data_IF_476887065430
#
_entry.id   IF_476887065430
#
_cell.length_a   1.000
_cell.length_b   1.000
_cell.length_c   1.000
_cell.angle_alpha   90.00
_cell.angle_beta   90.00
_cell.angle_gamma   90.00
#
_symmetry.space_group_name_H-M   'P 1'
#
loop_
_entity.id
_entity.type
_entity.pdbx_description
1 polymer ?
#
# COMPACT_ATOMS: atom_id res chain seq x y z
N UNK A 1 -1.05 29.72 -11.82
CA UNK A 1 0.16 28.19 -11.69
C UNK A 1 0.14 28.20 -9.85
N UNK A 2 0.44 29.07 -9.23
CA UNK A 2 0.37 28.85 -7.78
C UNK A 2 -0.69 28.40 -7.36
N UNK A 3 -2.29 29.04 -7.37
CA UNK A 3 -3.13 28.50 -7.51
C UNK A 3 -3.69 27.27 -7.89
N UNK A 4 -3.94 26.72 -9.00
CA UNK A 4 -3.64 25.55 -9.12
C UNK A 4 -3.07 24.30 -8.52
N UNK A 5 -1.55 24.72 -8.29
CA UNK A 5 -1.12 23.42 -7.42
C UNK A 5 -1.48 23.40 -5.59
N UNK A 6 -2.13 24.79 -5.51
CA UNK A 6 -2.37 24.81 -4.32
C UNK A 6 -4.12 24.11 -4.08
N UNK A 7 -5.09 24.24 -5.43
CA UNK A 7 -5.82 23.49 -5.25
C UNK A 7 -6.13 22.21 -5.59
N UNK A 8 -4.87 21.77 -6.15
CA UNK A 8 -4.46 20.42 -6.11
C UNK A 8 -4.16 19.55 -5.42
N UNK A 9 -3.13 20.23 -4.43
CA UNK A 9 -2.31 19.34 -3.15
C UNK A 9 -3.54 19.81 -1.99
N UNK A 10 -4.71 20.99 -1.93
CA UNK A 10 -5.86 20.54 -1.34
C UNK A 10 -6.59 19.33 -1.30
N UNK A 11 -6.83 19.27 -2.63
CA UNK A 11 -7.86 17.73 -3.33
C UNK A 11 -7.08 16.46 -3.17
N UNK A 12 -5.59 16.44 -3.02
CA UNK A 12 -4.80 15.02 -2.89
C UNK A 12 -5.25 14.94 -0.97
N UNK A 13 -5.17 16.38 -0.54
CA UNK A 13 -4.28 15.76 1.11
C UNK A 13 -6.73 15.78 1.42
N UNK A 14 -7.38 16.33 1.03
CA UNK A 14 -8.99 15.31 1.38
C UNK A 14 -9.25 14.03 0.93
N UNK A 15 -8.73 13.90 -0.21
CA UNK A 15 -8.80 12.02 -0.58
C UNK A 15 -7.83 11.15 0.59
N UNK A 16 -6.59 11.54 0.86
CA UNK A 16 -5.86 11.04 1.69
C UNK A 16 -6.49 11.15 3.24
N UNK A 17 -7.12 12.24 3.50
CA UNK A 17 -7.95 12.00 4.96
C UNK A 17 -9.32 10.87 4.99
N UNK A 18 -10.55 11.43 3.58
CA UNK A 18 -10.95 10.31 3.50
C UNK A 18 -10.62 8.45 3.44
N UNK A 19 -9.33 8.46 3.10
CA UNK A 19 -8.82 7.51 2.87
C UNK A 19 -8.29 6.41 3.99
N UNK A 20 -8.01 7.45 5.44
CA UNK A 20 -7.90 7.42 6.72
C UNK A 20 -8.89 7.67 7.85
N UNK A 21 -9.51 8.26 7.44
CA UNK A 21 -10.85 8.37 8.06
C UNK A 21 -11.41 6.89 8.35
N UNK A 22 -11.52 6.57 6.51
CA UNK A 22 -12.38 5.30 6.30
C UNK A 22 -11.83 3.71 6.78
N UNK A 23 -10.65 3.98 7.05
CA UNK A 23 -9.96 2.72 7.30
C UNK A 23 -10.07 2.61 9.19
N UNK A 24 -10.42 3.52 10.01
CA UNK A 24 -10.20 3.35 11.49
C UNK A 24 -11.59 2.82 11.96
N UNK A 25 -12.57 2.76 11.56
CA UNK A 25 -13.84 1.46 11.93
C UNK A 25 -14.05 0.20 11.48
N UNK A 26 -14.56 -0.42 12.93
CA UNK A 26 -14.90 -2.04 12.46
C UNK A 26 -16.20 -1.85 12.00
N UNK A 27 -17.16 -2.72 11.61
CA UNK A 27 -18.69 -3.42 11.55
C UNK A 27 -19.51 -2.67 12.40
N UNK A 28 -18.98 -3.08 13.63
CA UNK A 28 -20.27 -3.16 15.12
C UNK A 28 -19.46 -1.63 15.82
N UNK A 29 -18.60 -0.84 15.35
CA UNK A 29 -18.21 0.37 15.95
C UNK A 29 -18.09 1.49 15.12
N UNK A 30 -19.01 2.51 14.65
CA UNK A 30 -19.19 3.24 13.75
C UNK A 30 -18.96 4.54 14.08
N UNK A 31 -18.80 4.78 15.66
CA UNK A 31 -18.01 5.95 16.04
C UNK A 31 -16.83 7.42 15.47
N UNK A 32 -15.95 6.12 15.12
CA UNK A 32 -14.80 6.71 14.10
C UNK A 32 -15.04 7.31 12.48
N UNK A 33 -16.31 6.53 12.06
CA UNK A 33 -16.76 7.56 10.87
C UNK A 33 -17.78 8.22 10.53
N UNK A 34 -17.94 8.79 12.04
CA UNK A 34 -19.72 10.03 12.20
C UNK A 34 -18.81 11.47 11.07
N UNK A 35 -17.25 11.97 11.05
CA UNK A 35 -16.60 12.50 10.59
C UNK A 35 -16.39 12.61 8.83
N UNK A 36 -16.63 11.15 8.49
CA UNK A 36 -16.64 11.18 6.84
C UNK A 36 -17.71 12.29 6.45
N UNK A 37 -18.75 11.88 6.43
CA UNK A 37 -19.70 13.35 6.11
C UNK A 37 -18.84 14.11 6.13
N UNK A 38 -18.38 15.32 7.29
CA UNK A 38 -17.67 16.57 7.13
C UNK A 38 -16.80 16.23 5.10
N UNK A 39 -15.97 15.63 5.37
CA UNK A 39 -15.12 15.42 4.31
C UNK A 39 -15.83 15.34 3.13
N UNK A 40 -16.86 14.59 3.19
CA UNK A 40 -17.32 14.44 2.14
C UNK A 40 -18.12 15.93 1.52
N UNK A 41 -18.56 16.62 2.26
CA UNK A 41 -19.26 17.87 2.14
C UNK A 41 -18.20 18.83 1.53
N UNK A 42 -16.70 18.82 1.92
CA UNK A 42 -15.54 19.76 1.58
C UNK A 42 -14.87 19.10 0.33
N UNK A 43 -15.33 18.16 0.00
CA UNK A 43 -15.19 17.90 -1.37
C UNK A 43 -15.78 18.38 -2.77
N UNK A 44 -16.50 18.37 -2.08
CA UNK A 44 -18.08 18.54 -3.20
C UNK A 44 -18.05 20.24 -3.45
N UNK A 45 -17.40 20.74 -2.43
CA UNK A 45 -16.50 21.88 -2.20
C UNK A 45 -15.87 22.82 -3.47
N UNK A 46 -15.28 21.82 -4.17
CA UNK A 46 -14.23 22.58 -5.13
C UNK A 46 -15.03 22.30 -6.47
N UNK A 47 -14.38 23.56 -6.82
CA UNK A 47 -15.23 24.37 -8.40
C UNK A 47 -15.15 23.39 -9.59
N UNK A 48 -16.77 22.70 -9.91
CA UNK A 48 -16.85 21.77 -10.76
C UNK A 48 -16.19 22.15 -12.38
N UNK A 49 -16.20 23.28 -12.77
CA UNK A 49 -15.82 23.89 -13.89
C UNK A 49 -14.57 23.25 -14.43
N UNK A 50 -13.91 22.95 -13.25
CA UNK A 50 -11.95 22.70 -13.93
C UNK A 50 -11.98 21.25 -13.77
N UNK A 51 -12.61 20.26 -13.45
CA UNK A 51 -12.82 18.67 -12.96
C UNK A 51 -13.37 18.51 -14.35
N UNK A 52 -14.41 18.66 -14.92
CA UNK A 52 -14.85 18.41 -16.52
C UNK A 52 -14.64 18.31 -17.41
N UNK A 53 -13.59 19.90 -17.47
CA UNK A 53 -12.96 20.06 -18.70
C UNK A 53 -11.77 19.34 -19.05
N UNK A 54 -10.75 18.89 -18.26
CA UNK A 54 -9.64 17.90 -18.66
C UNK A 54 -9.92 16.80 -18.34
N UNK A 55 -11.35 16.38 -18.23
CA UNK A 55 -11.71 15.20 -18.25
C UNK A 55 -11.96 14.86 -19.94
N UNK A 56 -13.10 15.97 -20.58
CA UNK A 56 -14.03 15.10 -21.56
C UNK A 56 -12.64 15.72 -23.03
N UNK A 57 -11.73 16.35 -22.41
CA UNK A 57 -10.64 16.92 -23.33
C UNK A 57 -10.04 15.67 -23.73
N UNK A 58 -9.54 14.77 -23.08
CA UNK A 58 -8.45 13.57 -23.33
C UNK A 58 -9.76 12.31 -23.93
N UNK A 59 -10.76 12.21 -23.46
CA UNK A 59 -11.99 11.47 -24.16
C UNK A 59 -12.12 11.66 -25.63
N UNK A 60 -12.17 13.27 -25.90
CA UNK A 60 -11.97 13.34 -27.47
C UNK A 60 -11.40 12.93 -28.29
N UNK A 61 -9.82 13.10 -28.00
CA UNK A 61 -8.64 12.45 -28.67
C UNK A 61 -8.82 11.18 -29.12
N UNK A 62 -9.01 10.63 -27.70
CA UNK A 62 -9.40 8.78 -27.47
C UNK A 62 -10.47 8.44 -28.87
N UNK A 63 -11.87 9.19 -29.14
CA UNK A 63 -12.79 9.25 -29.54
C UNK A 63 -12.27 9.22 -31.06
N UNK A 64 -11.49 10.07 -31.51
CA UNK A 64 -11.36 10.49 -33.07
C UNK A 64 -10.33 9.18 -33.56
N UNK A 65 -9.57 8.96 -32.84
CA UNK A 65 -8.35 8.10 -32.93
C UNK A 65 -9.68 6.74 -33.25
N UNK A 66 -10.18 6.12 -32.52
CA UNK A 66 -10.82 5.14 -32.67
C UNK A 66 -11.90 5.24 -34.04
N UNK A 67 -12.51 6.42 -33.98
CA UNK A 67 -13.02 6.39 -35.21
C UNK A 67 -12.76 6.54 -36.43
N UNK A 68 -11.81 7.28 -36.61
CA UNK A 68 -10.62 6.76 -38.04
C UNK A 68 -10.02 5.43 -38.37
N UNK A 69 -9.83 4.85 -36.95
CA UNK A 69 -9.59 3.33 -36.97
C UNK A 69 -10.65 2.44 -37.71
N UNK A 70 -11.68 3.04 -37.28
CA UNK A 70 -12.68 2.01 -37.62
C UNK A 70 -13.42 2.06 -38.95
N UNK A 71 -12.96 3.17 -39.70
CA UNK A 71 -13.93 3.51 -41.09
C UNK A 71 -13.44 3.14 -41.92
N UNK A 72 -12.60 2.12 -41.91
CA UNK A 72 -12.46 1.02 -43.07
C UNK A 72 -12.74 -0.36 -43.07
N UNK A 73 -13.82 -0.84 -41.67
CA UNK A 73 -13.77 -1.66 -41.84
C UNK A 73 -15.43 -2.12 -41.63
N UNK A 74 -16.22 -2.49 -42.38
CA UNK A 74 -17.54 -2.67 -42.44
C UNK A 74 -18.07 -3.55 -41.43
N UNK A 75 -17.67 -3.32 -40.18
CA UNK A 75 -18.04 -4.27 -39.12
C UNK A 75 -18.84 -3.26 -37.72
N UNK A 76 -20.30 -3.55 -37.53
CA UNK A 76 -21.12 -2.90 -36.36
C UNK A 76 -20.60 -3.07 -35.55
N UNK A 77 -20.29 -2.04 -34.68
CA UNK A 77 -19.70 -2.25 -33.57
C UNK A 77 -20.11 -2.95 -32.27
N UNK A 78 -21.81 -3.27 -32.62
CA UNK A 78 -22.33 -4.17 -32.00
C UNK A 78 -21.44 -5.81 -31.54
N UNK A 79 -20.78 -5.68 -33.38
CA UNK A 79 -20.41 -7.18 -33.27
C UNK A 79 -19.11 -7.61 -32.36
N UNK A 80 -18.56 -6.37 -32.93
CA UNK A 80 -16.96 -6.27 -32.02
C UNK A 80 -17.42 -6.29 -30.59
N UNK A 81 -18.34 -5.65 -30.26
CA UNK A 81 -18.87 -5.57 -28.74
C UNK A 81 -19.36 -6.66 -27.91
N UNK A 82 -19.93 -8.24 -29.11
CA UNK A 82 -20.45 -9.13 -28.44
C UNK A 82 -19.36 -10.31 -28.81
N UNK A 83 -18.32 -9.76 -29.35
CA UNK A 83 -17.28 -10.86 -29.79
C UNK A 83 -16.49 -10.42 -29.05
N UNK A 84 -15.98 -9.73 -27.97
CA UNK A 84 -15.04 -9.11 -26.79
C UNK A 84 -15.66 -9.62 -25.74
N UNK A 85 -17.09 -9.48 -25.38
CA UNK A 85 -17.55 -10.01 -24.19
C UNK A 85 -17.66 -11.53 -24.18
N UNK A 86 -17.80 -11.76 -25.32
CA UNK A 86 -18.02 -13.73 -25.05
C UNK A 86 -17.19 -14.45 -25.09
N UNK A 87 -15.52 -13.53 -25.93
CA UNK A 87 -14.04 -13.98 -25.77
C UNK A 87 -13.83 -13.86 -24.00
N UNK A 88 -14.36 -12.55 -23.37
CA UNK A 88 -13.99 -11.85 -22.03
C UNK A 88 -14.51 -13.30 -21.26
N UNK A 89 -15.84 -13.68 -21.52
CA UNK A 89 -16.75 -14.42 -20.74
C UNK A 89 -15.98 -15.83 -20.70
N UNK A 90 -15.72 -16.31 -21.35
CA UNK A 90 -14.99 -17.96 -21.90
C UNK A 90 -13.56 -17.98 -20.94
N UNK A 91 -12.80 -16.56 -21.71
CA UNK A 91 -11.42 -16.09 -20.89
C UNK A 91 -10.99 -16.19 -19.44
N UNK A 92 -12.52 -15.69 -18.87
CA UNK A 92 -12.65 -15.50 -17.55
C UNK A 92 -12.89 -16.94 -16.49
N UNK A 93 -14.09 -17.94 -17.55
CA UNK A 93 -14.02 -18.95 -16.57
C UNK A 93 -13.31 -19.65 -17.03
N UNK A 94 -12.19 -19.80 -17.83
CA UNK A 94 -10.97 -20.93 -17.74
C UNK A 94 -9.82 -20.41 -17.00
N UNK A 95 -10.22 -18.17 -17.11
CA UNK A 95 -8.39 -18.31 -16.37
C UNK A 95 -9.19 -18.64 -14.21
N UNK A 96 -10.29 -18.64 -14.42
CA UNK A 96 -10.55 -18.14 -12.74
C UNK A 96 -10.06 -19.28 -12.05
N UNK A 97 -10.52 -20.23 -12.94
CA UNK A 97 -10.29 -22.05 -12.27
C UNK A 97 -8.51 -22.48 -11.90
N UNK A 98 -7.36 -22.01 -13.12
CA UNK A 98 -6.06 -22.07 -12.97
C UNK A 98 -5.55 -20.63 -12.08
N UNK A 99 -6.34 -19.45 -12.40
CA UNK A 99 -5.47 -18.25 -11.00
C UNK A 99 -5.80 -18.93 -9.83
N UNK A 100 -7.35 -19.34 -9.81
CA UNK A 100 -7.99 -19.61 -8.67
C UNK A 100 -6.68 -20.46 -7.62
N UNK A 101 -5.82 -21.97 -8.35
CA UNK A 101 -5.27 -22.71 -7.81
C UNK A 101 -3.49 -22.02 -7.11
N UNK A 102 -3.55 -21.19 -8.39
CA UNK A 102 -2.00 -20.44 -8.43
C UNK A 102 -2.07 -19.07 -7.61
N UNK A 103 -2.96 -18.75 -7.21
CA UNK A 103 -3.35 -17.22 -6.35
C UNK A 103 -2.93 -17.72 -4.93
N UNK A 104 -3.51 -19.24 -4.73
CA UNK A 104 -3.82 -20.20 -3.27
C UNK A 104 -2.30 -19.92 -2.79
N UNK A 105 -1.54 -20.85 -3.56
CA UNK A 105 0.17 -20.80 -3.79
C UNK A 105 0.60 -19.64 -3.55
N UNK A 106 0.40 -18.83 -4.37
CA UNK A 106 1.26 -17.44 -4.40
C UNK A 106 0.85 -16.45 -3.59
N UNK A 107 0.21 -16.45 -2.60
CA UNK A 107 -0.16 -15.60 -1.59
C UNK A 107 -0.07 -16.12 -0.54
N UNK A 108 0.01 -17.67 -0.39
CA UNK A 108 0.94 -18.18 1.12
C UNK A 108 2.18 -17.78 0.54
N UNK A 109 3.11 -18.02 -0.18
CA UNK A 109 4.10 -17.98 -0.35
C UNK A 109 4.80 -16.25 -0.38
N UNK A 110 3.65 -15.13 -1.08
CA UNK A 110 3.85 -13.66 -1.05
C UNK A 110 3.79 -13.69 1.25
N UNK A 111 3.10 -14.17 1.38
CA UNK A 111 2.17 -14.11 3.01
C UNK A 111 3.37 -14.38 3.59
N UNK A 112 4.38 -15.35 3.10
CA UNK A 112 5.25 -15.74 4.15
C UNK A 112 6.52 -14.92 3.63
N UNK A 113 6.62 -14.68 2.69
CA UNK A 113 7.97 -13.79 2.43
C UNK A 113 7.68 -11.80 2.57
N UNK A 114 6.75 -11.97 2.62
CA UNK A 114 6.14 -10.31 2.68
C UNK A 114 6.55 -10.70 4.30
N UNK A 115 6.01 -11.13 5.26
CA UNK A 115 6.52 -10.94 6.87
C UNK A 115 8.01 -10.84 7.14
N UNK A 116 8.48 -11.15 6.06
CA UNK A 116 9.86 -10.80 6.08
C UNK A 116 10.78 -9.51 5.51
N UNK A 117 9.91 -9.22 4.63
CA UNK A 117 9.94 -8.06 3.77
C UNK A 117 9.63 -6.76 5.08
N UNK A 118 8.70 -6.98 5.31
CA UNK A 118 8.15 -6.29 6.60
C UNK A 118 9.19 -5.80 7.65
N UNK A 119 9.43 -6.91 8.41
CA UNK A 119 11.24 -6.89 8.92
C UNK A 119 11.96 -6.22 8.84
N UNK A 120 12.22 -5.79 7.20
CA UNK A 120 13.50 -5.14 6.79
C UNK A 120 13.19 -3.20 7.52
N UNK A 121 12.07 -3.16 6.79
CA UNK A 121 11.73 -1.54 7.65
C UNK A 121 11.89 -1.60 8.72
N UNK A 122 12.41 -1.86 9.61
CA UNK A 122 12.96 -2.19 11.09
C UNK A 122 11.71 -1.83 11.88
N UNK A 123 12.16 -0.71 13.59
CA UNK A 123 11.43 -0.64 14.30
C UNK A 123 9.70 -0.10 13.96
N UNK A 124 9.48 1.25 13.12
CA UNK A 124 8.37 1.51 12.75
C UNK A 124 7.20 0.54 11.82
N UNK A 125 7.67 -0.47 11.61
CA UNK A 125 6.89 -1.43 10.73
C UNK A 125 6.13 -2.49 12.03
N UNK A 126 7.43 -2.66 12.85
CA UNK A 126 7.14 -3.80 14.31
C UNK A 126 6.22 -2.92 15.22
N UNK A 127 6.25 -1.72 15.47
CA UNK A 127 5.39 -1.08 16.36
C UNK A 127 3.83 -0.48 15.70
N UNK A 128 4.22 -0.45 14.56
CA UNK A 128 2.46 -0.61 13.59
C UNK A 128 1.92 -2.11 13.91
N UNK A 129 2.63 -3.16 13.64
CA UNK A 129 1.99 -4.78 13.74
C UNK A 129 2.19 -4.92 15.34
N UNK A 130 2.34 -4.30 16.22
CA UNK A 130 2.27 -4.98 17.68
C UNK A 130 1.65 -3.84 18.32
N UNK A 131 1.32 -2.69 17.73
CA UNK A 131 0.51 -1.37 18.66
C UNK A 131 0.83 -0.81 19.86
N UNK A 132 0.28 -0.14 20.83
CA UNK A 132 1.31 0.63 21.56
C UNK A 132 1.93 -0.31 22.83
N UNK A 133 1.83 -1.49 23.02
CA UNK A 133 2.86 -2.18 23.46
C UNK A 133 3.90 -2.69 22.92
N UNK A 134 4.27 -2.36 21.72
CA UNK A 134 5.24 -2.37 20.59
C UNK A 134 6.54 -1.87 21.43
N UNK A 135 6.57 -0.52 21.97
CA UNK A 135 7.79 0.15 22.42
C UNK A 135 7.98 -0.85 23.74
N UNK A 136 7.70 -1.19 24.89
CA UNK A 136 7.68 -2.04 26.05
C UNK A 136 8.37 -3.32 25.73
N UNK A 137 8.15 -4.00 24.45
CA UNK A 137 8.56 -5.17 24.49
C UNK A 137 10.11 -5.04 23.13
N UNK A 138 10.32 -3.63 22.53
CA UNK A 138 11.38 -3.77 21.66
C UNK A 138 12.01 -3.21 22.84
N UNK A 139 12.01 -2.35 23.86
CA UNK A 139 13.11 -1.77 24.51
C UNK A 139 13.67 -2.33 25.38
N UNK A 140 13.74 -3.30 25.62
CA UNK A 140 14.70 -4.53 26.42
C UNK A 140 15.90 -4.77 25.55
N UNK A 141 15.58 -4.72 24.12
CA UNK A 141 15.88 -5.52 23.36
C UNK A 141 17.52 -4.07 22.45
N UNK A 142 17.28 -3.10 22.52
CA UNK A 142 17.74 -2.05 22.27
C UNK A 142 19.05 -1.68 22.91
N UNK A 143 20.18 -1.58 22.19
CA UNK A 143 21.66 -1.31 22.28
C UNK A 143 22.02 0.21 22.39
N UNK A 144 21.28 1.34 22.82
CA UNK A 144 21.54 2.46 23.19
C UNK A 144 22.55 2.89 23.90
N UNK A 145 23.53 3.74 23.17
CA UNK A 145 24.99 4.11 24.06
C UNK A 145 24.20 5.49 25.41
N UNK A 146 23.06 5.50 25.23
CA UNK A 146 22.72 6.39 26.35
C UNK A 146 22.14 5.79 27.73
N UNK A 147 22.12 4.19 27.87
CA UNK A 147 21.52 3.15 29.04
C UNK A 147 22.42 2.71 29.31
N UNK A 148 22.84 3.45 30.96
CA UNK A 148 24.12 3.05 31.29
C UNK A 148 24.04 0.93 32.30
N UNK A 149 23.06 0.52 32.07
CA UNK A 149 22.58 -0.69 33.16
C UNK A 149 22.08 -1.82 31.88
N UNK A 150 22.43 -2.60 31.18
CA UNK A 150 22.61 -3.79 30.76
C UNK A 150 23.27 -4.04 29.98
N UNK A 151 23.98 -5.66 30.88
CA UNK A 151 25.00 -6.09 29.63
C UNK A 151 24.56 -6.63 28.25
N UNK A 152 25.40 -6.35 26.93
CA UNK A 152 25.06 -6.33 26.12
C UNK A 152 25.05 -8.19 26.04
N UNK A 153 23.81 -8.57 25.63
CA UNK A 153 23.54 -10.14 24.79
C UNK A 153 24.97 -10.23 24.08
N UNK A 154 25.58 -10.66 23.66
CA UNK A 154 26.29 -10.62 22.67
C UNK A 154 25.50 -11.77 21.66
N UNK A 155 25.62 -11.02 20.49
CA UNK A 155 24.94 -11.25 18.97
C UNK A 155 25.90 -11.94 18.58
N UNK A 156 25.60 -12.82 17.66
CA UNK A 156 26.55 -13.48 15.95
C UNK A 156 26.60 -12.85 15.27
N UNK A 157 25.47 -12.26 14.77
CA UNK A 157 24.89 -11.43 13.81
C UNK A 157 26.15 -10.41 13.45
N UNK A 158 26.26 -10.00 12.14
CA UNK A 158 27.50 -8.98 11.81
C UNK A 158 26.29 -7.24 11.54
N UNK A 159 26.33 -6.93 11.84
CA UNK A 159 25.31 -5.44 11.90
C UNK A 159 26.19 -4.26 11.47
N UNK A 160 25.79 -3.96 10.09
CA UNK A 160 26.62 -2.89 9.29
C UNK A 160 25.65 -1.98 9.62
N UNK A 161 26.01 -0.70 10.33
CA UNK A 161 25.54 0.83 9.89
C UNK A 161 23.80 1.15 10.33
N UNK A 162 23.56 0.17 11.35
CA UNK A 162 22.28 0.35 12.40
C UNK A 162 22.73 1.96 13.32
N UNK A 163 21.37 2.43 13.60
CA UNK A 163 22.07 3.73 14.49
C UNK A 163 22.17 3.18 15.98
N UNK A 164 22.86 4.26 16.40
CA UNK A 164 22.83 4.40 18.11
C UNK A 164 22.18 3.11 19.16
N UNK A 165 21.14 3.22 18.78
CA UNK A 165 20.23 2.55 19.72
C UNK A 165 19.82 1.05 19.30
N UNK A 166 20.48 0.95 17.80
CA UNK A 166 20.11 -0.85 17.04
C UNK A 166 18.91 -1.04 16.93
N UNK A 167 17.87 -0.02 16.95
CA UNK A 167 16.42 -0.40 16.80
C UNK A 167 15.92 -0.96 15.76
N UNK A 168 16.85 -1.22 14.40
CA UNK A 168 16.39 -1.73 13.55
C UNK A 168 16.90 -2.68 13.70
N UNK A 169 17.99 -3.66 14.38
CA UNK A 169 18.13 -4.86 14.32
C UNK A 169 17.54 -5.44 15.49
N UNK A 170 17.27 -4.99 16.52
CA UNK A 170 16.00 -5.33 17.82
C UNK A 170 14.78 -5.38 16.84
N UNK A 171 14.26 -5.08 15.88
CA UNK A 171 12.87 -5.28 15.47
C UNK A 171 12.68 -6.37 14.81
N UNK A 172 13.90 -5.94 13.59
CA UNK A 172 14.34 -7.67 12.84
C UNK A 172 14.20 -8.91 13.82
N UNK A 173 15.55 -8.82 14.75
CA UNK A 173 15.84 -10.32 15.70
C UNK A 173 14.41 -10.01 16.17
N UNK A 174 13.54 -9.69 17.15
CA UNK A 174 12.19 -10.17 17.00
C UNK A 174 11.26 -10.48 16.44
N UNK A 175 11.22 -10.59 15.12
CA UNK A 175 10.50 -10.81 14.25
C UNK A 175 10.64 -11.87 13.52
N UNK A 176 12.06 -12.01 13.31
CA UNK A 176 12.67 -13.19 12.93
C UNK A 176 12.77 -14.53 13.62
N UNK A 177 13.29 -13.94 15.53
CA UNK A 177 13.65 -15.14 16.40
C UNK A 177 12.07 -15.93 16.53
N UNK A 178 10.54 -15.23 16.43
CA UNK A 178 9.64 -16.16 16.34
C UNK A 178 9.48 -17.07 15.33
N UNK A 179 10.25 -17.26 14.59
CA UNK A 179 10.44 -18.53 13.70
C UNK A 179 11.64 -19.23 13.80
N UNK A 180 12.52 -19.23 14.60
CA UNK A 180 13.99 -20.08 14.70
C UNK A 180 14.51 -19.88 13.93
N UNK A 181 14.76 -18.71 13.33
CA UNK A 181 16.09 -18.53 12.35
C UNK A 181 16.68 -17.69 13.18
N UNK A 182 18.03 -17.40 12.88
CA UNK A 182 18.92 -16.56 13.13
C UNK A 182 19.76 -15.66 12.33
N UNK A 183 20.16 -14.69 12.60
CA UNK A 183 20.30 -13.07 11.78
C UNK A 183 21.58 -13.21 11.47
N UNK A 184 22.33 -13.60 10.55
CA UNK A 184 23.85 -13.65 10.32
C UNK A 184 24.71 -12.75 10.04
N UNK A 185 23.85 -11.70 8.90
CA UNK A 185 23.97 -10.02 8.58
C UNK A 185 23.30 -9.18 8.50
N UNK A 186 22.85 -8.42 8.63
CA UNK A 186 22.48 -7.36 7.98
C UNK A 186 22.94 -6.13 7.88
N UNK A 187 22.80 -5.11 7.25
CA UNK A 187 23.14 -4.11 6.31
C UNK A 187 21.95 -2.71 6.37
N UNK A 188 22.55 -1.66 6.76
CA UNK A 188 21.14 -0.24 6.52
C UNK A 188 21.47 0.75 5.62
N UNK A 189 22.99 0.54 5.11
CA UNK A 189 23.45 1.39 4.46
C UNK A 189 22.14 1.53 3.53
N UNK A 190 21.77 3.47 2.95
CA UNK A 190 21.00 3.69 2.15
C UNK A 190 22.26 4.79 0.63
N UNK A 191 22.05 4.09 -0.51
CA UNK A 191 22.65 4.63 -1.14
C UNK A 191 22.45 5.69 -2.12
#
# INVERSE_FOLDING_TARGET
>A
MLGYCVILSGCVVVEACISWVSMRGSILDAAPRASMQYLLYVRLGTPLPVRETLYLNSFAEIAKLLSDFFRDLDVVPSDVVAGLVLLRKFQRQERLVIVSQNVCEAVMVITHYMHYALGVYGWPMYMMTRGSTGCCQLFPSLRCCCIPTRKKKRDRALVVEDNCCYCNYAALRHMVNNHNMEVVYVTYHVD
#
